data_IF_803093638012
#
_entry.id   IF_803093638012
#
_cell.length_a   1.000
_cell.length_b   1.000
_cell.length_c   1.000
_cell.angle_alpha   90.00
_cell.angle_beta   90.00
_cell.angle_gamma   90.00
#
_symmetry.space_group_name_H-M   'P 1'
#
loop_
_entity.id
_entity.type
_entity.pdbx_description
1 polymer ?
#
# COMPACT_ATOMS: atom_id res chain seq x y z
N UNK A 1 -51.05 -18.42 35.18
CA UNK A 1 -50.59 -17.17 34.43
C UNK A 1 -49.45 -17.29 34.62
N UNK A 2 -48.14 -18.03 33.59
CA UNK A 2 -47.00 -18.34 33.60
C UNK A 2 -46.53 -16.44 33.25
N UNK A 3 -45.40 -16.04 33.49
CA UNK A 3 -44.62 -15.02 33.54
C UNK A 3 -44.18 -15.00 32.41
N UNK A 4 -44.05 -14.37 31.27
CA UNK A 4 -43.09 -13.98 30.98
C UNK A 4 -41.54 -13.46 31.11
N UNK A 5 -40.78 -13.86 30.71
CA UNK A 5 -39.63 -13.67 30.48
C UNK A 5 -39.06 -13.11 29.75
N UNK A 6 -38.55 -11.72 30.11
CA UNK A 6 -38.44 -10.39 29.43
C UNK A 6 -37.09 -11.10 28.74
N UNK A 7 -36.85 -10.84 26.96
CA UNK A 7 -35.84 -11.31 26.29
C UNK A 7 -35.03 -10.12 26.33
N UNK A 8 -33.43 -10.86 26.31
CA UNK A 8 -32.42 -9.41 26.64
C UNK A 8 -32.63 -9.79 24.86
N UNK A 9 -32.30 -8.23 24.43
CA UNK A 9 -31.99 -8.17 23.81
C UNK A 9 -30.68 -8.20 23.65
N UNK A 10 -30.00 -8.56 23.05
CA UNK A 10 -28.90 -8.61 22.58
C UNK A 10 -28.32 -7.39 21.71
N UNK A 11 -28.10 -6.57 22.27
CA UNK A 11 -27.54 -5.21 21.58
C UNK A 11 -26.29 -5.88 21.21
N UNK A 12 -26.21 -5.80 19.84
CA UNK A 12 -24.87 -5.89 18.94
C UNK A 12 -24.38 -4.18 19.29
N UNK A 13 -23.61 -4.48 19.94
CA UNK A 13 -22.29 -3.41 20.33
C UNK A 13 -21.50 -3.25 18.53
N UNK A 14 -22.16 -2.31 17.83
CA UNK A 14 -21.83 -2.07 17.11
C UNK A 14 -20.05 -1.40 17.38
N UNK A 15 -19.22 -1.91 17.34
CA UNK A 15 -17.40 -1.69 17.58
C UNK A 15 -17.39 -0.31 16.40
N UNK A 16 -17.38 0.77 16.77
CA UNK A 16 -17.18 1.93 15.79
C UNK A 16 -15.66 1.80 14.86
N UNK A 17 -15.45 1.42 14.19
CA UNK A 17 -14.66 1.25 14.05
C UNK A 17 -13.61 1.96 13.65
N UNK A 18 -13.30 2.73 14.26
CA UNK A 18 -12.24 4.07 14.54
C UNK A 18 -11.15 3.08 13.10
N UNK A 19 -10.77 4.30 12.08
CA UNK A 19 -10.03 4.16 11.40
C UNK A 19 -8.80 3.11 11.73
N UNK A 20 -8.24 2.51 11.32
CA UNK A 20 -7.12 1.56 11.71
C UNK A 20 -5.75 2.29 10.71
N UNK A 21 -4.59 2.44 11.32
CA UNK A 21 -3.84 3.14 10.71
C UNK A 21 -2.59 2.47 10.70
N UNK A 22 -1.87 1.65 9.72
CA UNK A 22 -1.09 0.74 9.12
C UNK A 22 0.29 1.33 9.20
N UNK A 23 1.75 1.11 9.53
CA UNK A 23 3.03 1.60 8.96
C UNK A 23 3.49 0.67 7.90
N UNK A 24 3.77 1.33 6.44
CA UNK A 24 4.97 1.06 5.66
C UNK A 24 5.90 1.69 5.67
N UNK A 25 6.65 0.99 6.63
CA UNK A 25 8.14 1.80 7.19
C UNK A 25 8.96 1.38 5.68
N UNK A 26 9.78 2.68 5.92
CA UNK A 26 11.07 2.39 5.02
C UNK A 26 12.24 2.92 5.65
N UNK A 27 12.58 3.18 6.39
CA UNK A 27 13.56 2.65 7.54
C UNK A 27 13.85 2.19 8.92
N UNK A 28 14.74 1.66 9.12
CA UNK A 28 14.60 1.27 10.27
C UNK A 28 15.82 1.73 12.07
N UNK A 29 16.30 2.14 11.22
CA UNK A 29 17.67 3.13 11.11
C UNK A 29 17.89 4.92 10.99
N UNK A 30 18.00 5.30 11.84
CA UNK A 30 18.52 6.86 11.84
C UNK A 30 19.48 6.95 11.06
N UNK A 31 19.57 7.86 10.43
CA UNK A 31 21.27 8.32 9.06
C UNK A 31 21.81 8.45 10.06
N UNK A 32 23.01 7.81 9.58
CA UNK A 32 23.69 7.26 8.33
C UNK A 32 23.23 5.93 7.97
N UNK A 33 22.98 5.16 9.10
CA UNK A 33 23.12 3.44 9.33
C UNK A 33 21.55 3.38 8.62
N UNK A 34 21.00 3.44 7.14
CA UNK A 34 20.34 3.22 7.26
C UNK A 34 19.64 1.44 6.88
N UNK A 35 18.98 0.57 6.89
CA UNK A 35 18.86 -0.89 6.13
C UNK A 35 18.33 -1.01 5.31
N UNK A 36 18.47 -1.70 4.27
CA UNK A 36 17.22 -1.89 2.86
C UNK A 36 15.98 -2.03 3.45
N UNK A 37 15.11 -1.37 3.09
CA UNK A 37 14.05 -1.84 3.91
C UNK A 37 13.24 -2.53 2.44
N UNK A 38 13.59 -3.17 1.25
CA UNK A 38 13.41 -3.93 0.57
C UNK A 38 14.04 -5.26 0.42
N UNK A 39 14.75 -5.28 1.81
CA UNK A 39 15.87 -6.54 2.19
C UNK A 39 15.55 -7.03 3.60
N UNK A 40 14.59 -6.60 3.65
CA UNK A 40 14.51 -7.12 5.70
C UNK A 40 14.47 -8.72 6.02
N UNK A 41 14.84 -9.14 7.40
CA UNK A 41 15.06 -10.05 7.66
C UNK A 41 13.55 -9.59 9.27
N UNK A 42 13.16 -11.00 9.92
CA UNK A 42 12.50 -10.62 11.62
C UNK A 42 13.58 -10.37 12.21
N UNK A 43 14.49 -9.89 12.08
CA UNK A 43 15.67 -9.46 13.21
C UNK A 43 15.60 -7.92 13.29
N UNK A 44 15.37 -7.75 11.97
CA UNK A 44 15.13 -5.66 11.82
C UNK A 44 13.74 -5.49 12.64
N UNK A 45 13.04 -5.98 13.17
CA UNK A 45 11.68 -5.65 14.01
C UNK A 45 12.09 -6.02 15.64
N UNK A 46 13.21 -5.47 16.02
CA UNK A 46 13.42 -5.41 17.00
C UNK A 46 12.22 -4.72 18.02
N UNK A 47 12.88 -5.52 19.77
CA UNK A 47 11.26 -4.81 20.66
C UNK A 47 11.54 -2.97 20.68
N UNK A 48 12.60 -2.93 20.38
CA UNK A 48 12.58 -1.21 20.35
C UNK A 48 12.33 -0.55 19.52
N UNK A 49 12.10 -0.81 17.93
CA UNK A 49 11.60 -0.80 17.05
C UNK A 49 9.92 -0.80 16.73
N UNK A 50 9.01 -2.19 17.59
CA UNK A 50 8.16 -2.92 17.64
C UNK A 50 7.27 -1.59 18.82
N UNK A 51 7.84 -1.46 20.00
CA UNK A 51 7.65 -0.62 20.90
C UNK A 51 7.29 1.04 20.32
N UNK A 52 8.24 1.41 19.60
CA UNK A 52 8.30 2.68 19.44
C UNK A 52 7.00 2.77 18.03
N UNK A 53 7.07 1.98 17.26
CA UNK A 53 5.83 1.78 16.28
C UNK A 53 4.39 1.79 16.89
N UNK A 54 4.67 1.25 18.29
CA UNK A 54 3.44 1.13 19.18
C UNK A 54 3.30 2.46 19.74
N UNK A 55 3.82 2.84 20.32
CA UNK A 55 3.51 4.09 21.01
C UNK A 55 3.54 5.32 19.76
N UNK A 56 4.17 5.13 18.75
CA UNK A 56 3.86 6.06 17.61
C UNK A 56 2.11 6.30 17.73
N UNK A 57 1.66 5.14 17.45
CA UNK A 57 0.04 5.46 17.59
C UNK A 57 -0.85 4.30 16.53
N UNK A 58 0.30 3.72 15.48
CA UNK A 58 0.10 2.81 14.64
C UNK A 58 -0.64 1.43 15.17
N UNK A 59 -1.15 0.77 14.75
CA UNK A 59 -2.29 -0.10 14.68
C UNK A 59 -1.15 -2.41 13.86
N UNK A 60 -0.79 -1.56 12.81
CA UNK A 60 -0.28 -2.21 12.17
C UNK A 60 1.02 -2.12 10.97
N UNK A 61 1.55 -3.20 10.92
CA UNK A 61 2.48 -3.06 9.81
C UNK A 61 2.95 -3.50 8.52
N UNK A 62 3.00 -3.05 7.59
CA UNK A 62 3.44 -3.77 6.27
C UNK A 62 4.78 -4.16 6.56
N UNK A 63 4.42 -5.52 6.24
CA UNK A 63 5.58 -6.40 6.10
C UNK A 63 5.86 -6.97 4.71
N UNK A 64 7.21 -7.02 4.26
CA UNK A 64 7.64 -7.24 2.88
C UNK A 64 7.63 -8.68 3.27
N UNK A 65 7.15 -9.34 1.67
CA UNK A 65 7.16 -11.10 1.74
C UNK A 65 8.47 -11.19 1.77
N UNK A 66 9.67 -10.59 1.65
CA UNK A 66 11.06 -10.98 1.94
C UNK A 66 11.09 -11.42 3.61
N UNK A 67 10.65 -11.00 4.49
CA UNK A 67 10.84 -11.09 5.47
C UNK A 67 10.36 -12.99 6.11
N UNK A 68 9.30 -12.94 5.23
CA UNK A 68 8.75 -14.06 5.75
C UNK A 68 9.12 -15.39 4.70
N UNK A 69 9.37 -14.98 3.68
CA UNK A 69 10.57 -15.71 2.46
C UNK A 69 11.79 -16.63 3.69
N UNK A 70 12.23 -15.68 4.41
CA UNK A 70 13.33 -15.88 5.05
C UNK A 70 13.27 -16.90 6.08
N UNK A 71 12.08 -16.74 7.11
CA UNK A 71 11.58 -17.43 8.02
C UNK A 71 11.38 -18.84 7.68
N UNK A 72 10.38 -18.99 6.36
CA UNK A 72 10.80 -20.16 6.08
C UNK A 72 9.69 -20.58 6.04
N UNK A 73 9.21 -21.09 7.45
CA UNK A 73 8.02 -22.07 7.48
C UNK A 73 6.93 -21.75 8.25
N UNK A 74 5.98 -22.18 8.18
CA UNK A 74 4.33 -21.32 8.49
C UNK A 74 4.50 -21.24 10.04
N UNK A 75 5.31 -22.17 11.00
CA UNK A 75 5.13 -21.91 12.36
C UNK A 75 5.90 -20.62 12.70
N UNK A 76 7.34 -20.63 12.04
CA UNK A 76 8.17 -19.34 12.25
C UNK A 76 7.04 -17.96 12.29
N UNK A 77 6.58 -18.13 10.96
CA UNK A 77 5.63 -16.48 10.47
C UNK A 77 4.66 -16.35 11.11
N UNK A 78 3.74 -17.45 12.08
CA UNK A 78 3.15 -17.22 13.12
C UNK A 78 3.44 -16.90 14.20
N UNK A 79 4.73 -17.59 14.32
CA UNK A 79 5.24 -16.67 15.87
C UNK A 79 5.75 -15.39 15.35
N UNK A 80 6.50 -15.26 14.37
CA UNK A 80 6.33 -13.57 14.12
C UNK A 80 5.23 -12.75 14.14
N UNK A 81 4.18 -13.45 13.22
CA UNK A 81 2.77 -12.20 13.83
C UNK A 81 2.42 -12.08 15.42
N UNK A 82 3.03 -13.37 15.64
CA UNK A 82 1.88 -13.79 17.42
C UNK A 82 2.82 -12.11 18.61
N UNK A 83 4.55 -12.47 18.07
CA UNK A 83 5.51 -11.48 18.86
C UNK A 83 4.93 -10.11 18.28
N UNK A 84 4.60 -10.00 16.74
CA UNK A 84 3.94 -8.51 16.59
C UNK A 84 2.71 -8.33 17.69
N UNK A 85 2.11 -9.08 17.69
CA UNK A 85 0.91 -9.13 18.69
C UNK A 85 1.27 -8.61 20.37
N UNK A 86 2.38 -9.53 20.44
CA UNK A 86 2.60 -8.97 21.92
C UNK A 86 2.93 -7.75 22.46
N UNK A 87 3.38 -6.87 20.95
CA UNK A 87 3.50 -5.59 21.13
C UNK A 87 1.92 -4.70 20.73
N UNK A 88 1.44 -5.73 20.74
CA UNK A 88 -0.36 -4.48 20.45
C UNK A 88 -0.28 -4.51 18.54
N UNK A 89 0.25 -4.81 17.96
CA UNK A 89 0.98 -4.67 16.20
C UNK A 89 -0.26 -6.02 15.63
N UNK A 90 -0.45 -6.09 14.79
CA UNK A 90 -1.15 -6.70 13.26
C UNK A 90 -0.12 -6.87 12.13
N UNK A 91 -0.13 -7.75 11.94
CA UNK A 91 0.84 -7.47 10.30
C UNK A 91 -0.52 -7.19 9.74
N UNK A 92 -0.66 -6.11 9.34
CA UNK A 92 -1.79 -5.39 8.05
C UNK A 92 -1.87 -5.85 6.88
N UNK A 93 -0.71 -6.07 6.04
CA UNK A 93 -0.56 -6.42 4.54
C UNK A 93 0.65 -7.01 4.55
N UNK A 94 0.82 -7.48 3.67
CA UNK A 94 2.03 -8.13 3.11
C UNK A 94 2.94 -7.86 1.89
N UNK A 95 3.44 -7.19 1.10
CA UNK A 95 3.70 -6.28 0.94
C UNK A 95 4.89 -7.40 -0.38
N UNK A 96 4.06 -7.44 -1.74
CA UNK A 96 4.26 -8.03 -3.02
C UNK A 96 5.06 -7.12 -3.98
N UNK A 97 4.83 -7.67 -5.59
CA UNK A 97 5.38 -6.58 -6.08
C UNK A 97 6.44 -6.88 -7.34
N UNK A 98 6.55 -6.04 -8.20
CA UNK A 98 7.10 -6.23 -9.85
C UNK A 98 5.65 -6.79 -10.85
N UNK A 99 6.54 -6.04 -11.91
CA UNK A 99 5.62 -6.75 -12.95
C UNK A 99 5.47 -8.34 -13.48
N UNK A 100 3.88 -8.14 -13.62
CA UNK A 100 3.00 -9.64 -13.71
C UNK A 100 3.06 -10.42 -15.21
N UNK A 101 3.07 -9.53 -16.16
CA UNK A 101 2.53 -9.78 -18.08
C UNK A 101 3.91 -9.65 -18.57
N UNK A 102 5.23 -9.17 -17.91
CA UNK A 102 6.36 -9.02 -18.44
C UNK A 102 6.92 -10.60 -18.87
N UNK A 103 7.22 -10.84 -20.46
CA UNK A 103 7.89 -11.88 -20.43
C UNK A 103 9.16 -12.56 -19.59
N UNK A 104 9.86 -11.92 -19.32
CA UNK A 104 11.38 -11.88 -18.41
C UNK A 104 10.40 -12.28 -17.00
N UNK A 105 9.94 -11.02 -16.18
CA UNK A 105 9.96 -11.15 -15.14
C UNK A 105 8.91 -11.21 -14.23
N UNK A 106 7.57 -11.46 -14.97
CA UNK A 106 6.05 -12.02 -14.79
C UNK A 106 6.34 -13.39 -13.98
N UNK A 107 6.50 -14.70 -14.92
CA UNK A 107 6.03 -15.64 -14.53
C UNK A 107 7.27 -15.91 -12.67
N UNK A 108 8.37 -15.30 -12.39
CA UNK A 108 8.39 -15.06 -11.13
C UNK A 108 7.42 -14.41 -10.49
N UNK A 109 7.31 -13.58 -10.86
CA UNK A 109 6.73 -12.21 -9.74
C UNK A 109 4.88 -12.90 -9.45
N UNK A 110 3.99 -13.66 -10.50
CA UNK A 110 3.15 -14.46 -10.10
C UNK A 110 3.43 -15.74 -8.94
N UNK A 111 4.80 -16.08 -8.81
CA UNK A 111 4.91 -17.15 -8.10
C UNK A 111 4.97 -16.27 -6.82
N UNK A 112 5.92 -15.21 -6.60
CA UNK A 112 6.08 -14.36 -5.81
C UNK A 112 4.51 -14.28 -4.54
N UNK A 113 3.72 -13.86 -6.15
CA UNK A 113 2.51 -13.33 -5.33
C UNK A 113 1.94 -14.47 -4.60
N UNK A 114 2.00 -15.12 -5.40
CA UNK A 114 0.83 -16.53 -4.51
C UNK A 114 1.81 -16.88 -3.35
N UNK A 115 3.05 -16.92 -3.32
CA UNK A 115 4.06 -16.90 -1.96
C UNK A 115 3.61 -15.95 -0.96
N UNK A 116 3.15 -14.74 -1.39
CA UNK A 116 2.86 -13.44 -0.79
C UNK A 116 1.10 -13.78 0.18
N UNK A 117 0.16 -14.42 -0.68
CA UNK A 117 -1.12 -14.98 -0.31
C UNK A 117 -0.94 -15.82 0.38
N UNK A 118 -0.13 -17.06 0.26
CA UNK A 118 0.36 -18.03 1.12
C UNK A 118 0.77 -17.57 2.94
N UNK A 119 1.68 -15.95 2.66
CA UNK A 119 2.11 -15.30 3.90
C UNK A 119 1.09 -14.89 4.46
N UNK A 120 0.69 -14.29 4.01
CA UNK A 120 -0.67 -13.46 4.77
C UNK A 120 -1.59 -14.58 5.32
N UNK A 121 -2.24 -15.64 4.90
CA UNK A 121 -2.49 -16.21 5.46
C UNK A 121 -1.85 -17.01 7.13
N UNK A 122 -0.52 -17.36 6.80
CA UNK A 122 0.03 -17.67 8.24
C UNK A 122 0.04 -16.60 9.38
N UNK A 123 0.32 -15.48 8.68
CA UNK A 123 0.76 -13.89 9.31
C UNK A 123 -0.81 -13.40 9.81
N UNK A 124 -2.27 -13.93 8.93
CA UNK A 124 -3.46 -13.23 9.32
C UNK A 124 -3.46 -12.04 8.83
N UNK A 125 -2.92 -12.05 7.92
CA UNK A 125 -2.79 -10.27 7.22
C UNK A 125 -3.88 -10.44 6.43
N UNK A 126 -4.52 -8.90 6.26
CA UNK A 126 -5.84 -8.58 5.34
C UNK A 126 -5.45 -8.61 4.39
N UNK A 127 -4.13 -7.89 3.71
CA UNK A 127 -4.02 -7.57 2.56
C UNK A 127 -3.04 -8.05 1.99
N UNK A 128 -2.71 -8.52 0.70
CA UNK A 128 -1.71 -8.56 0.22
C UNK A 128 -1.70 -7.33 -0.97
N UNK A 129 -0.33 -6.58 -0.92
CA UNK A 129 -0.54 -5.43 -1.85
C UNK A 129 0.68 -5.28 -2.70
N UNK A 130 0.58 -4.95 -3.54
CA UNK A 130 1.59 -5.18 -4.82
C UNK A 130 1.51 -3.91 -5.46
N UNK A 131 2.54 -3.18 -6.44
CA UNK A 131 2.54 -2.56 -7.06
C UNK A 131 3.40 -3.24 -8.82
N UNK A 132 3.09 -3.31 -9.63
CA UNK A 132 2.83 -4.20 -10.93
C UNK A 132 4.32 -3.10 -11.30
N UNK A 133 4.95 -2.58 -11.22
CA UNK A 133 6.26 -1.93 -11.61
C UNK A 133 6.69 -2.47 -12.29
N UNK A 134 7.68 -1.94 -12.92
CA UNK A 134 8.53 -1.99 -14.13
C UNK A 134 10.29 -1.72 -14.01
N UNK A 135 11.23 -2.05 -14.21
CA UNK A 135 12.29 -1.44 -14.52
C UNK A 135 12.37 -0.27 -15.08
N UNK A 136 12.99 0.85 -15.07
CA UNK A 136 12.77 1.99 -15.89
C UNK A 136 13.84 1.29 -17.53
N UNK A 137 12.97 2.12 -17.95
CA UNK A 137 13.76 1.80 -19.76
C UNK A 137 15.13 2.82 -19.80
N UNK A 138 15.12 4.03 -19.11
CA UNK A 138 16.07 4.86 -19.30
C UNK A 138 17.37 4.52 -19.05
N UNK A 139 17.99 4.33 -20.34
CA UNK A 139 19.44 4.27 -20.60
C UNK A 139 20.41 4.80 -19.67
N UNK A 140 20.00 5.41 -18.59
CA UNK A 140 21.49 5.94 -17.70
C UNK A 140 21.07 5.17 -16.42
N UNK A 141 19.80 4.47 -16.41
CA UNK A 141 19.16 4.08 -14.89
C UNK A 141 19.77 2.26 -15.01
N UNK A 142 20.37 1.89 -13.84
CA UNK A 142 20.89 0.48 -13.89
C UNK A 142 19.16 -0.27 -13.66
N UNK A 143 18.75 -1.84 -14.92
CA UNK A 143 17.24 -1.90 -14.13
C UNK A 143 17.16 -2.21 -12.85
N UNK A 144 16.32 -2.34 -12.66
CA UNK A 144 15.72 -2.57 -10.81
C UNK A 144 16.65 -1.58 -10.32
N UNK A 145 16.65 -0.09 -10.46
CA UNK A 145 17.50 0.98 -9.54
C UNK A 145 16.15 1.22 -8.76
N UNK A 146 16.66 1.99 -7.47
CA UNK A 146 15.81 2.74 -6.63
C UNK A 146 14.33 3.39 -7.01
N UNK A 147 13.01 2.65 -6.66
CA UNK A 147 12.08 2.95 -6.74
C UNK A 147 11.91 3.95 -6.73
N UNK A 148 11.03 5.16 -7.28
CA UNK A 148 11.01 6.69 -7.16
C UNK A 148 12.02 7.40 -8.13
N UNK A 149 12.74 7.18 -8.16
CA UNK A 149 14.23 7.71 -8.65
C UNK A 149 14.02 8.01 -10.24
N UNK A 150 13.73 6.26 -10.59
CA UNK A 150 13.27 6.53 -11.80
C UNK A 150 12.21 7.03 -12.72
N UNK A 151 11.25 7.35 -11.89
CA UNK A 151 9.86 8.40 -12.17
C UNK A 151 10.00 9.73 -13.07
N UNK A 152 11.44 10.00 -12.42
CA UNK A 152 11.59 11.16 -12.66
C UNK A 152 12.12 11.57 -14.29
N UNK A 153 12.78 10.50 -14.57
CA UNK A 153 12.71 10.06 -16.16
C UNK A 153 11.76 10.19 -17.22
N UNK A 154 11.72 10.53 -18.41
CA UNK A 154 10.66 10.10 -19.43
C UNK A 154 10.21 9.15 -19.99
N UNK A 155 11.22 7.94 -20.01
CA UNK A 155 10.97 6.78 -20.24
C UNK A 155 10.97 5.34 -19.00
N UNK A 156 9.28 5.63 -18.97
CA UNK A 156 8.99 4.25 -18.07
C UNK A 156 9.11 3.17 -18.62
N UNK A 157 9.12 1.89 -18.14
CA UNK A 157 9.17 0.65 -18.31
C UNK A 157 8.35 0.02 -19.17
N UNK A 158 7.08 0.78 -18.65
CA UNK A 158 5.50 0.26 -18.61
C UNK A 158 4.78 1.18 -18.35
N UNK A 159 3.86 1.71 -18.95
CA UNK A 159 2.75 2.55 -18.43
C UNK A 159 1.48 2.21 -19.24
N UNK A 160 0.22 3.17 -18.88
CA UNK A 160 -1.59 2.64 -19.12
C UNK A 160 -1.50 3.34 -20.57
N UNK A 161 -0.64 4.50 -20.70
CA UNK A 161 -0.74 4.96 -21.98
C UNK A 161 0.14 3.81 -23.27
N UNK A 162 1.28 3.32 -23.06
CA UNK A 162 1.15 2.66 -23.74
C UNK A 162 0.81 0.91 -24.11
N UNK A 163 -0.03 0.76 -22.46
CA UNK A 163 -0.31 -0.79 -22.91
C UNK A 163 -1.59 -1.20 -23.49
N UNK A 164 -1.64 -2.30 -24.37
CA UNK A 164 -2.58 -3.03 -25.34
C UNK A 164 -3.32 -3.78 -24.15
N UNK A 165 -5.05 -3.57 -24.77
CA UNK A 165 -5.59 -4.12 -23.93
C UNK A 165 -5.48 -5.28 -23.68
N UNK A 166 -4.61 -6.29 -24.55
CA UNK A 166 -4.41 -7.84 -24.59
C UNK A 166 -3.73 -7.82 -22.63
N UNK A 167 -3.46 -6.61 -22.50
CA UNK A 167 -2.04 -6.65 -21.36
C UNK A 167 -3.02 -6.75 -19.76
N UNK A 168 -3.99 -6.01 -20.08
CA UNK A 168 -4.81 -5.70 -18.94
C UNK A 168 -5.55 -7.12 -19.04
N UNK A 169 -6.09 -7.22 -19.99
CA UNK A 169 -7.06 -9.04 -20.25
C UNK A 169 -5.81 -10.09 -19.43
N UNK A 170 -4.54 -9.97 -19.61
CA UNK A 170 -3.86 -10.93 -18.83
C UNK A 170 -3.64 -10.75 -17.59
N UNK A 171 -3.17 -9.36 -17.43
CA UNK A 171 -3.13 -9.18 -15.59
C UNK A 171 -4.29 -9.41 -15.07
N UNK A 172 -6.17 -9.12 -15.70
CA UNK A 172 -7.34 -9.61 -14.65
C UNK A 172 -7.08 -10.98 -14.77
N UNK A 173 -6.87 -12.25 -15.75
CA UNK A 173 -6.46 -13.40 -15.49
C UNK A 173 -5.79 -14.17 -14.22
N UNK A 174 -4.45 -13.06 -14.22
CA UNK A 174 -3.46 -13.66 -13.37
C UNK A 174 -4.08 -12.87 -11.90
N UNK A 175 -4.79 -11.91 -12.12
CA UNK A 175 -5.58 -11.32 -10.85
C UNK A 175 -6.65 -11.69 -10.25
N UNK A 176 -7.76 -12.89 -11.02
CA UNK A 176 -8.73 -13.49 -10.60
C UNK A 176 -7.73 -14.91 -10.36
N UNK A 177 -6.77 -15.70 -10.82
CA UNK A 177 -6.56 -16.66 -10.09
C UNK A 177 -6.21 -16.02 -8.54
N UNK A 178 -5.56 -15.68 -8.48
CA UNK A 178 -4.43 -15.16 -7.16
C UNK A 178 -5.84 -14.41 -6.13
N UNK A 179 -7.17 -13.59 -6.44
CA UNK A 179 -8.56 -13.66 -5.86
C UNK A 179 -8.89 -14.94 -5.48
N UNK A 180 -9.23 -16.05 -5.98
CA UNK A 180 -9.60 -17.29 -5.82
C UNK A 180 -9.10 -17.93 -4.65
N UNK A 181 -7.69 -17.96 -4.77
CA UNK A 181 -6.77 -18.44 -3.73
C UNK A 181 -6.77 -17.59 -2.49
N UNK A 182 -7.04 -15.93 -2.45
CA UNK A 182 -6.77 -15.66 -1.32
C UNK A 182 -8.49 -15.39 -0.84
N UNK A 183 -9.62 -15.63 -0.98
CA UNK A 183 -10.82 -16.57 -0.65
C UNK A 183 -10.92 -17.60 0.53
N UNK A 184 -9.78 -18.13 0.39
CA UNK A 184 -9.90 -19.13 0.86
C UNK A 184 -9.22 -19.32 1.87
N UNK A 185 -8.65 -18.01 2.01
CA UNK A 185 -7.83 -17.78 3.71
C UNK A 185 -8.27 -16.37 4.02
N UNK A 186 -9.74 -15.55 3.13
CA UNK A 186 -9.84 -14.55 3.76
C UNK A 186 -9.20 -13.00 3.99
N UNK A 187 -7.98 -13.26 2.42
CA UNK A 187 -7.44 -11.72 2.36
C UNK A 187 -7.96 -11.45 1.48
N UNK A 188 -7.93 -10.26 1.27
CA UNK A 188 -7.99 -8.92 -0.25
C UNK A 188 -6.52 -9.09 -1.26
N UNK A 189 -6.46 -9.62 -2.04
CA UNK A 189 -5.83 -8.52 -3.30
C UNK A 189 -5.71 -7.49 -3.81
N UNK A 190 -4.98 -6.89 -3.45
CA UNK A 190 -4.70 -5.33 -4.19
C UNK A 190 -3.62 -5.01 -4.47
N UNK A 191 -3.83 -4.12 -5.64
CA UNK A 191 -2.91 -3.63 -6.12
C UNK A 191 -2.76 -1.68 -6.67
N UNK A 192 -1.70 -1.80 -6.15
CA UNK A 192 -1.07 -0.21 -6.19
C UNK A 192 -1.20 0.45 -7.19
N UNK A 193 -1.47 1.92 -7.59
CA UNK A 193 -1.56 2.54 -8.49
C UNK A 193 -0.02 3.21 -8.25
N UNK A 194 0.69 2.93 -9.02
CA UNK A 194 1.85 3.32 -9.22
C UNK A 194 2.62 3.48 -10.46
N UNK A 195 3.70 4.72 -10.87
CA UNK A 195 4.44 4.63 -12.08
C UNK A 195 5.18 3.62 -12.46
N UNK A 196 5.74 3.54 -13.89
CA UNK A 196 6.23 2.62 -14.82
C UNK A 196 5.55 1.02 -14.22
N UNK A 197 3.82 1.43 -14.68
CA UNK A 197 2.98 0.44 -14.28
C UNK A 197 1.96 0.24 -15.17
N UNK A 198 1.03 -0.26 -16.00
CA UNK A 198 0.51 -0.28 -16.34
C UNK A 198 -1.16 0.33 -15.73
N UNK A 199 -0.91 0.25 -14.35
CA UNK A 199 -1.83 0.64 -13.42
C UNK A 199 -1.18 2.13 -13.08
N UNK A 200 -0.84 2.70 -13.95
CA UNK A 200 -0.47 4.43 -13.01
C UNK A 200 -1.48 5.34 -12.75
N UNK A 201 -2.78 5.16 -13.08
CA UNK A 201 -3.71 6.49 -12.80
C UNK A 201 -4.95 5.97 -12.99
N UNK A 202 -6.36 6.62 -12.29
CA UNK A 202 -7.41 6.35 -12.09
C UNK A 202 -7.70 5.10 -13.20
N UNK A 203 -8.30 5.09 -14.19
CA UNK A 203 -9.03 5.04 -15.29
C UNK A 203 -8.30 3.23 -15.38
N UNK A 204 -7.02 3.65 -15.70
CA UNK A 204 -6.24 2.35 -16.17
C UNK A 204 -6.55 1.10 -14.60
N UNK A 205 -6.49 1.49 -13.20
CA UNK A 205 -6.95 0.66 -12.28
C UNK A 205 -8.72 0.27 -12.33
N UNK A 206 -9.70 1.46 -12.42
CA UNK A 206 -10.79 1.07 -12.77
C UNK A 206 -11.42 0.01 -13.43
N UNK A 207 -10.22 0.39 -14.54
CA UNK A 207 -10.49 -0.73 -16.13
C UNK A 207 -10.08 -2.16 -15.65
N UNK A 208 -8.81 -2.12 -14.57
CA UNK A 208 -8.67 -3.53 -14.69
C UNK A 208 -9.38 -3.90 -13.52
N UNK A 209 -10.08 -2.89 -12.70
CA UNK A 209 -10.74 -3.59 -11.41
C UNK A 209 -12.02 -4.10 -12.31
N UNK A 210 -12.83 -3.63 -13.22
CA UNK A 210 -13.80 -3.96 -13.68
C UNK A 210 -13.92 -5.50 -14.55
N UNK A 211 -12.38 -5.68 -15.30
CA UNK A 211 -11.92 -6.68 -15.53
C UNK A 211 -11.88 -8.06 -14.80
N UNK A 212 -11.12 -7.63 -13.68
CA UNK A 212 -10.96 -8.49 -12.41
C UNK A 212 -12.26 -9.06 -11.98
N UNK A 213 -13.28 -8.14 -11.71
CA UNK A 213 -14.75 -8.22 -11.14
C UNK A 213 -14.60 -9.21 -10.20
N UNK A 214 -13.88 -9.32 -8.92
CA UNK A 214 -13.90 -10.08 -7.74
C UNK A 214 -13.90 -9.14 -6.26
N UNK A 215 -15.09 -9.59 -5.54
CA UNK A 215 -15.36 -9.27 -4.29
C UNK A 215 -14.36 -8.61 -3.24
N UNK A 216 -13.11 -9.75 -3.53
CA UNK A 216 -12.22 -9.44 -2.49
C UNK A 216 -10.36 -8.74 -3.16
N UNK A 217 -10.80 -8.20 -4.52
CA UNK A 217 -10.28 -7.64 -5.15
C UNK A 217 -9.88 -6.30 -4.98
N UNK A 218 -9.14 -5.63 -4.81
CA UNK A 218 -9.09 -3.73 -4.52
C UNK A 218 -7.96 -2.76 -4.90
N UNK A 219 -8.29 -1.93 -5.08
CA UNK A 219 -7.27 -0.84 -5.39
C UNK A 219 -6.63 -0.22 -4.22
N UNK A 220 -5.18 0.04 -4.15
CA UNK A 220 -4.39 0.85 -2.79
C UNK A 220 -3.87 2.68 -3.97
N UNK A 221 -4.83 3.26 -3.71
CA UNK A 221 -4.80 4.63 -4.96
C UNK A 221 -4.12 5.35 -4.15
N UNK A 222 -2.57 4.89 -4.16
CA UNK A 222 -1.35 5.74 -3.72
C UNK A 222 -1.24 7.18 -4.58
N UNK A 223 -2.11 7.71 -4.72
CA UNK A 223 -1.79 9.17 -5.24
C UNK A 223 -1.09 9.96 -5.71
N UNK A 224 0.00 9.89 -4.34
CA UNK A 224 1.57 10.56 -4.51
C UNK A 224 1.99 9.56 -5.81
N UNK A 225 2.08 8.54 -5.69
CA UNK A 225 2.29 7.90 -7.39
C UNK A 225 1.89 8.83 -8.30
N UNK A 226 1.05 8.90 -8.53
CA UNK A 226 -0.37 10.08 -9.53
C UNK A 226 1.03 11.80 -9.74
N UNK A 227 1.37 11.80 -9.11
CA UNK A 227 2.08 12.97 -9.14
C UNK A 227 3.36 12.42 -9.12
N UNK A 228 3.85 11.61 -9.31
CA UNK A 228 5.54 11.62 -8.89
C UNK A 228 5.81 10.83 -10.21
N UNK A 229 5.60 11.83 -11.43
CA UNK A 229 5.66 11.37 -12.65
C UNK A 229 6.95 12.24 -13.19
N UNK A 230 7.69 12.16 -14.26
CA UNK A 230 8.42 13.07 -14.98
C UNK A 230 7.28 14.09 -15.15
N UNK A 231 6.28 14.17 -16.12
CA UNK A 231 5.78 15.26 -16.91
C UNK A 231 4.84 15.53 -16.10
N UNK A 232 3.79 16.52 -16.75
CA UNK A 232 2.67 17.01 -15.87
C UNK A 232 1.64 15.65 -15.13
N UNK A 233 1.32 15.70 -14.55
CA UNK A 233 0.40 14.49 -14.33
C UNK A 233 -0.87 14.68 -15.12
N UNK A 234 -1.28 12.93 -15.73
CA UNK A 234 -2.58 13.09 -16.91
C UNK A 234 -3.75 13.78 -15.32
N UNK A 235 -3.65 13.37 -14.40
CA UNK A 235 -4.89 13.78 -13.90
C UNK A 235 -5.05 14.73 -12.42
N UNK A 236 -5.87 15.44 -11.76
CA UNK A 236 -5.75 15.87 -10.02
C UNK A 236 -5.53 14.71 -9.29
N UNK A 237 -5.43 14.94 -8.50
CA UNK A 237 -5.40 14.02 -6.87
C UNK A 237 -6.44 13.94 -6.38
N UNK A 238 -7.59 15.06 -6.50
CA UNK A 238 -8.95 15.12 -6.25
C UNK A 238 -10.08 14.18 -7.14
N UNK A 239 -9.80 14.23 -8.03
CA UNK A 239 -10.24 13.54 -9.07
C UNK A 239 -9.83 11.84 -9.21
N UNK A 240 -8.84 11.80 -8.86
CA UNK A 240 -8.08 10.38 -8.83
C UNK A 240 -8.81 9.69 -7.64
N UNK A 241 -8.43 10.39 -6.59
CA UNK A 241 -9.40 9.82 -5.25
C UNK A 241 -10.88 9.93 -5.36
N UNK A 242 -11.69 10.82 -5.88
CA UNK A 242 -13.17 10.28 -6.05
C UNK A 242 -13.65 9.50 -6.87
N UNK A 243 -13.02 8.81 -7.83
CA UNK A 243 -12.94 8.02 -8.86
C UNK A 243 -12.44 6.46 -7.99
N UNK A 244 -11.76 6.60 -7.29
CA UNK A 244 -10.84 5.35 -6.76
C UNK A 244 -10.96 4.55 -5.18
N UNK A 245 -11.89 5.74 -3.99
CA UNK A 245 -12.26 5.60 -3.27
C UNK A 245 -12.87 4.83 -2.93
N UNK A 246 -14.07 4.15 -4.00
CA UNK A 246 -15.19 3.30 -3.63
C UNK A 246 -14.64 1.56 -4.32
N UNK A 247 -13.47 1.37 -5.08
CA UNK A 247 -12.92 0.31 -5.00
C UNK A 247 -11.56 0.16 -4.24
N UNK A 248 -11.51 0.63 -3.27
CA UNK A 248 -10.25 0.77 -2.50
C UNK A 248 -10.21 -0.33 -1.16
N UNK A 249 -9.27 -1.08 -1.23
CA UNK A 249 -9.29 -1.64 -0.19
C UNK A 249 -7.91 -1.82 1.11
N UNK A 250 -6.83 -0.99 0.51
CA UNK A 250 -6.06 -0.55 1.40
C UNK A 250 -5.32 0.83 0.91
N UNK A 251 -4.40 1.35 1.32
CA UNK A 251 -4.54 2.83 0.76
C UNK A 251 -3.23 3.18 1.53
N UNK A 252 -1.99 3.70 0.80
CA UNK A 252 -0.50 4.32 0.58
C UNK A 252 -1.02 5.58 0.60
N UNK A 253 -0.57 6.54 1.79
CA UNK A 253 -0.43 7.99 1.83
C UNK A 253 0.88 8.59 1.89
N UNK A 254 0.89 9.35 1.25
CA UNK A 254 2.42 10.12 1.22
C UNK A 254 2.18 11.37 0.40
N UNK A 255 2.77 12.53 1.32
CA UNK A 255 2.81 13.81 0.21
C UNK A 255 4.39 13.86 -0.43
N UNK A 256 4.13 15.07 -1.30
CA UNK A 256 5.25 15.35 -1.52
C UNK A 256 4.93 16.82 -2.57
N UNK A 257 6.19 17.59 -2.92
CA UNK A 257 6.57 18.43 -3.63
C UNK A 257 7.03 18.26 -5.25
N UNK A 258 6.34 18.18 -6.01
CA UNK A 258 7.13 18.03 -7.52
C UNK A 258 7.99 19.55 -8.05
N UNK A 259 8.94 19.37 -8.60
CA UNK A 259 9.78 20.19 -9.21
C UNK A 259 10.12 19.63 -10.36
N UNK A 260 9.45 20.34 -11.48
CA UNK A 260 9.38 20.09 -12.51
C UNK A 260 10.61 20.68 -14.17
N UNK A 261 11.21 20.26 -13.86
CA UNK A 261 12.80 20.61 -14.73
C UNK A 261 12.53 20.56 -16.65
N UNK A 262 11.89 21.01 -17.13
CA UNK A 262 11.96 20.69 -18.57
C UNK A 262 13.06 20.87 -19.04
N UNK A 263 13.73 22.12 -19.25
CA UNK A 263 15.57 22.27 -19.65
C UNK A 263 16.03 20.48 -19.73
N UNK A 264 15.84 20.01 -18.79
CA UNK A 264 16.24 19.13 -18.07
C UNK A 264 15.43 17.30 -18.47
N UNK A 265 14.31 18.02 -18.70
CA UNK A 265 13.22 16.29 -19.17
C UNK A 265 13.52 15.53 -18.10
N UNK A 266 13.09 16.38 -17.03
CA UNK A 266 13.49 15.63 -15.15
C UNK A 266 12.06 16.33 -14.64
N UNK A 267 11.70 15.80 -13.37
CA UNK A 267 11.20 16.09 -12.64
C UNK A 267 12.04 15.39 -10.95
N UNK A 268 11.47 16.59 -9.68
CA UNK A 268 12.57 16.19 -8.62
C UNK A 268 11.67 15.88 -7.70
N UNK A 269 10.98 14.93 -6.94
CA UNK A 269 10.60 14.62 -5.99
C UNK A 269 10.90 15.35 -4.49
N UNK A 270 10.00 15.86 -3.47
CA UNK A 270 10.46 16.35 -2.31
C UNK A 270 9.64 15.96 -1.66
N UNK A 271 9.60 14.40 -1.29
CA UNK A 271 8.70 14.38 0.23
C UNK A 271 8.64 14.70 1.11
N UNK A 272 7.66 14.96 1.94
CA UNK A 272 6.99 16.17 3.09
C UNK A 272 6.08 14.95 3.83
N UNK A 273 5.54 15.60 5.15
CA UNK A 273 4.56 14.67 5.50
C UNK A 273 3.21 15.11 5.16
N UNK A 274 2.49 14.41 5.18
CA UNK A 274 0.91 14.44 4.63
C UNK A 274 0.22 15.86 5.16
N UNK A 275 0.61 16.67 6.03
CA UNK A 275 0.18 18.37 5.91
C UNK A 275 0.45 19.19 4.89
N UNK A 276 1.91 18.80 4.56
CA UNK A 276 3.03 19.64 3.87
C UNK A 276 3.11 19.48 2.49
N UNK A 277 2.17 18.60 1.75
CA UNK A 277 2.39 18.73 0.22
C UNK A 277 1.69 18.95 -0.46
N UNK A 278 1.68 18.92 -1.79
CA UNK A 278 0.97 19.19 -2.79
C UNK A 278 -0.80 18.98 -2.63
N UNK A 279 -0.52 17.30 -2.11
CA UNK A 279 -1.92 17.07 -1.89
C UNK A 279 -2.57 17.27 -0.65
N UNK A 280 -3.75 17.81 -0.66
CA UNK A 280 -5.18 18.13 0.24
C UNK A 280 -5.40 16.82 0.94
N UNK A 281 -4.83 16.29 1.71
CA UNK A 281 -5.02 15.48 2.54
C UNK A 281 -6.59 15.50 3.21
N UNK A 282 -6.63 17.17 3.36
CA UNK A 282 -8.00 16.45 3.99
C UNK A 282 -9.17 16.26 3.07
N UNK A 283 -9.02 16.84 1.80
CA UNK A 283 -10.02 16.31 0.72
C UNK A 283 -9.71 14.67 0.58
N UNK A 284 -8.52 14.06 0.58
CA UNK A 284 -8.82 12.86 0.18
C UNK A 284 -9.13 12.00 1.28
N UNK A 285 -8.71 12.16 2.69
CA UNK A 285 -9.66 11.47 3.82
C UNK A 285 -11.00 11.62 3.97
N UNK A 286 -11.69 12.75 3.29
CA UNK A 286 -13.27 12.87 3.27
C UNK A 286 -13.60 12.22 2.24
N UNK A 287 -13.39 12.21 1.05
CA UNK A 287 -13.78 11.23 -0.26
C UNK A 287 -13.58 10.03 0.42
N UNK A 288 -12.42 9.21 1.33
CA UNK A 288 -12.30 8.19 1.55
C UNK A 288 -13.49 7.21 2.62
N UNK A 289 -13.43 8.57 3.77
CA UNK A 289 -14.64 8.20 4.10
C UNK A 289 -16.22 8.03 3.87
N UNK A 290 -16.25 9.20 2.90
CA UNK A 290 -17.81 9.42 2.34
C UNK A 290 -17.97 8.03 1.31
N UNK A 291 -17.37 7.39 0.90
CA UNK A 291 -17.21 6.39 0.14
C UNK A 291 -17.17 4.99 0.94
N UNK A 292 -17.20 5.19 2.32
CA UNK A 292 -17.31 4.32 3.11
C UNK A 292 -15.94 2.98 3.37
N UNK A 293 -14.87 4.08 3.31
CA UNK A 293 -13.87 3.33 3.27
C UNK A 293 -13.29 2.75 4.65
N UNK A 294 -13.11 1.45 4.53
CA UNK A 294 -13.00 0.74 5.77
C UNK A 294 -11.35 0.09 6.13
N UNK A 295 -10.73 0.05 5.25
CA UNK A 295 -9.62 -0.65 5.25
C UNK A 295 -7.89 0.11 6.22
N UNK A 296 -7.18 -0.33 6.04
CA UNK A 296 -6.01 0.91 7.05
C UNK A 296 -5.83 1.64 5.83
N UNK A 297 -5.62 2.93 7.09
CA UNK A 297 -4.89 4.07 6.05
C UNK A 297 -3.60 3.72 6.87
N UNK A 298 -2.94 3.54 5.71
CA UNK A 298 -0.94 3.26 5.62
C UNK A 298 -0.31 4.46 5.63
N UNK A 299 0.85 4.88 6.53
CA UNK A 299 1.64 6.02 6.26
C UNK A 299 2.53 5.17 5.48
N UNK A 300 2.60 5.89 4.14
CA UNK A 300 3.96 5.27 3.90
C UNK A 300 4.80 6.15 4.44
N UNK A 301 6.33 5.51 4.73
CA UNK A 301 7.02 6.27 5.85
C UNK A 301 8.61 7.35 5.30
N UNK A 302 8.99 7.76 5.78
CA UNK A 302 10.02 8.88 5.57
C UNK A 302 11.41 7.73 5.40
N UNK A 303 12.10 8.40 4.22
CA UNK A 303 13.37 7.49 4.04
C UNK A 303 14.62 8.19 4.03
N UNK A 304 14.02 9.73 4.75
CA UNK A 304 15.10 10.72 4.87
C UNK A 304 14.90 11.42 6.29
N UNK A 305 16.07 12.02 6.73
CA UNK A 305 15.77 12.94 7.75
C UNK A 305 15.31 11.96 9.39
N UNK A 306 14.84 12.84 10.05
CA UNK A 306 13.94 12.26 11.52
C UNK A 306 12.59 11.45 10.94
N UNK A 307 12.75 10.47 10.41
CA UNK A 307 11.82 9.35 10.96
C UNK A 307 10.83 9.45 11.35
N UNK A 308 10.60 8.99 12.66
CA UNK A 308 10.06 9.31 13.46
C UNK A 308 8.97 10.60 13.82
N UNK A 309 10.27 12.07 13.65
CA UNK A 309 9.22 13.04 13.90
C UNK A 309 8.51 13.28 12.75
N UNK A 310 8.54 12.90 11.21
CA UNK A 310 8.46 12.85 9.97
C UNK A 310 6.63 12.16 10.22
N UNK A 311 6.90 10.50 10.21
CA UNK A 311 6.10 9.62 10.46
C UNK A 311 4.71 10.22 11.53
N UNK A 312 5.20 10.53 12.56
CA UNK A 312 4.35 10.81 13.85
C UNK A 312 3.55 12.15 13.36
N UNK A 313 4.13 12.98 12.65
CA UNK A 313 3.34 14.14 12.52
C UNK A 313 2.42 14.04 11.22
N UNK A 314 2.58 13.06 10.30
CA UNK A 314 1.44 12.37 9.38
C UNK A 314 0.67 11.66 9.85
N UNK A 315 0.92 10.55 10.56
CA UNK A 315 -0.44 9.88 11.67
C UNK A 315 -1.03 10.29 12.70
N UNK A 316 -0.59 11.67 13.23
CA UNK A 316 -1.10 12.43 14.06
C UNK A 316 -2.79 13.56 13.17
N UNK A 317 -1.68 13.86 12.08
CA UNK A 317 -2.49 14.60 11.48
C UNK A 317 -3.74 13.52 10.63
N UNK A 318 -3.99 13.07 9.99
CA UNK A 318 -4.59 12.12 9.42
C UNK A 318 -5.79 11.53 10.75
N UNK A 319 -5.27 11.59 11.63
CA UNK A 319 -6.25 10.92 12.86
C UNK A 319 -7.11 11.98 13.58
N UNK A 320 -6.41 13.23 13.30
CA UNK A 320 -7.19 14.48 13.74
C UNK A 320 -8.39 14.44 12.95
N UNK A 321 -8.49 14.72 11.33
CA UNK A 321 -9.01 14.61 10.41
C UNK A 321 -10.26 13.65 10.30
N UNK A 322 -9.60 12.07 10.49
CA UNK A 322 -10.54 11.09 10.53
C UNK A 322 -11.53 11.75 11.72
N UNK A 323 -11.01 12.19 12.78
CA UNK A 323 -11.93 12.08 14.05
C UNK A 323 -13.07 13.28 14.03
N UNK A 324 -12.78 14.19 12.95
CA UNK A 324 -13.53 15.15 12.71
C UNK A 324 -14.83 14.53 11.87
N UNK A 325 -14.14 13.85 11.52
CA UNK A 325 -15.23 13.35 10.06
C UNK A 325 -16.81 12.66 10.96
N UNK A 326 -15.78 11.88 11.80
CA UNK A 326 -16.77 10.85 12.58
C UNK A 326 -17.76 11.98 13.53
N UNK A 327 -17.77 12.80 14.06
CA UNK A 327 -18.01 13.90 14.92
C UNK A 327 -17.71 13.65 16.04
#
# INVERSE_FOLDING_TARGET
>A
MPXETPARXCRAVQEEXNMRFCYAHRRFTLYPQSVNSWDLSSENYTDEFLTKVKDTGFDALEVGMEVFSKLGTEQKVRDFASRLGDFGLLVGCVRSGGTLHDAKNGPRNRERLDEAIKYSGWAGAEVVNGAMSAPSRHPGHPAGSVPGSQSGWPLAQDASLDAMLNVXDELAGVXQAACARAADIGTNVVVEVHQNSPVDNSWSALLLTEKIDRSNFGINPDIGNILWTYDVPEEEYDEAIDKLAPVSKYWHCKNLHRVYHPENSRSVFLRVPLQDGEIDYRYGISAMHNAGYSGYMTIEGSSAGDQWHHDAKSLDYARAIWAELEG
#
